data_IF_776026721711
#
_entry.id   IF_776026721711
#
_cell.length_a   1.000
_cell.length_b   1.000
_cell.length_c   1.000
_cell.angle_alpha   90.00
_cell.angle_beta   90.00
_cell.angle_gamma   90.00
#
_symmetry.space_group_name_H-M   'P 1'
#
loop_
_entity.id
_entity.type
_entity.pdbx_description
1 polymer ?
#
# COMPACT_ATOMS: atom_id res chain seq x y z
N UNK A 1 -23.42 -30.32 -19.24
CA UNK A 1 -22.15 -29.39 -18.84
C UNK A 1 -21.97 -28.15 -19.85
N UNK A 2 -22.15 -26.68 -19.73
CA UNK A 2 -22.46 -26.05 -20.72
C UNK A 2 -20.43 -25.86 -21.14
N UNK A 3 -20.20 -25.38 -22.26
CA UNK A 3 -17.95 -25.31 -22.69
C UNK A 3 -18.46 -23.60 -22.53
N UNK A 4 -17.46 -23.37 -22.24
CA UNK A 4 -17.07 -21.73 -21.98
C UNK A 4 -15.30 -21.32 -22.97
N UNK A 5 -16.00 -20.99 -23.99
CA UNK A 5 -14.87 -20.80 -24.89
C UNK A 5 -14.25 -18.90 -24.19
N UNK A 6 -12.65 -19.20 -23.71
CA UNK A 6 -12.80 -17.75 -23.14
C UNK A 6 -11.34 -17.14 -24.87
N UNK A 7 -11.43 -16.04 -25.05
CA UNK A 7 -10.69 -15.58 -25.85
C UNK A 7 -10.34 -14.30 -25.35
N UNK A 8 -8.46 -14.80 -24.63
CA UNK A 8 -8.01 -13.57 -24.19
C UNK A 8 -6.37 -13.46 -24.76
N UNK A 9 -5.86 -12.15 -24.44
CA UNK A 9 -4.34 -12.30 -24.57
C UNK A 9 -3.30 -12.71 -24.08
N UNK A 10 -2.74 -13.20 -25.04
CA UNK A 10 -1.56 -13.98 -24.34
C UNK A 10 -1.04 -13.25 -22.89
N UNK A 11 -0.59 -12.52 -23.00
CA UNK A 11 0.19 -11.32 -21.74
C UNK A 11 -0.88 -11.63 -20.29
N UNK A 12 -1.86 -12.25 -20.76
CA UNK A 12 -3.02 -12.07 -19.31
C UNK A 12 -3.03 -13.81 -18.86
N UNK A 13 -2.85 -14.38 -20.06
CA UNK A 13 -2.15 -15.97 -19.45
C UNK A 13 -1.09 -16.06 -19.04
N UNK A 14 0.09 -15.71 -19.20
CA UNK A 14 1.39 -15.32 -19.40
C UNK A 14 1.98 -14.47 -17.62
N UNK A 15 0.94 -14.10 -17.12
CA UNK A 15 0.84 -12.88 -15.88
C UNK A 15 1.21 -13.60 -14.76
N UNK A 16 2.09 -13.28 -14.36
CA UNK A 16 2.27 -14.17 -12.76
C UNK A 16 2.66 -13.02 -11.79
N UNK A 17 2.69 -12.53 -10.44
CA UNK A 17 3.06 -11.70 -9.82
C UNK A 17 4.03 -12.07 -8.87
N UNK A 18 5.41 -11.36 -9.61
CA UNK A 18 6.67 -12.11 -9.36
C UNK A 18 6.78 -11.20 -7.52
N UNK A 19 6.06 -10.55 -6.68
CA UNK A 19 6.15 -9.90 -5.64
C UNK A 19 7.44 -8.53 -5.14
N UNK A 20 8.43 -8.84 -4.51
CA UNK A 20 9.16 -8.24 -4.51
C UNK A 20 10.13 -7.92 -5.43
N UNK A 21 10.28 -8.77 -6.48
CA UNK A 21 11.26 -8.38 -7.74
C UNK A 21 10.51 -7.25 -8.52
N UNK A 22 8.56 -7.06 -8.17
CA UNK A 22 8.14 -6.20 -8.84
C UNK A 22 8.92 -4.65 -9.25
N UNK A 23 9.61 -4.13 -10.24
CA UNK A 23 10.02 -3.13 -10.91
C UNK A 23 9.26 -1.92 -10.18
N UNK A 24 7.43 -1.77 -10.42
CA UNK A 24 6.62 -0.86 -9.86
C UNK A 24 6.04 -1.45 -8.59
N UNK A 25 6.45 -0.41 -7.27
CA UNK A 25 5.26 -0.20 -6.17
C UNK A 25 5.21 0.94 -5.85
N UNK A 26 3.98 0.89 -4.60
CA UNK A 26 3.69 2.03 -4.48
C UNK A 26 4.58 2.81 -3.38
N UNK A 27 5.74 1.83 -2.84
CA UNK A 27 6.04 2.36 -1.49
C UNK A 27 7.41 3.13 -1.58
N UNK A 28 7.64 3.65 -3.02
CA UNK A 28 9.01 4.79 -3.25
C UNK A 28 8.52 5.84 -4.07
N UNK A 29 9.00 6.94 -3.81
CA UNK A 29 9.24 8.25 -5.01
C UNK A 29 7.92 9.04 -5.05
N UNK A 30 6.98 8.73 -4.20
CA UNK A 30 6.20 10.20 -4.21
C UNK A 30 5.54 10.08 -2.83
N UNK A 31 4.50 10.97 -2.68
CA UNK A 31 3.48 11.59 -1.16
C UNK A 31 2.27 10.26 -1.18
N UNK A 32 2.72 9.79 0.03
CA UNK A 32 1.17 8.56 0.65
C UNK A 32 0.66 9.48 1.39
N UNK A 33 -0.58 9.81 1.08
CA UNK A 33 -1.59 10.46 1.86
C UNK A 33 -2.52 9.17 2.31
N UNK A 34 -2.57 9.23 3.82
CA UNK A 34 -3.73 8.55 4.64
C UNK A 34 -4.58 8.94 5.16
N UNK A 35 -5.94 8.50 4.66
CA UNK A 35 -7.50 8.90 5.07
C UNK A 35 -7.03 8.57 7.38
N UNK A 36 -8.13 9.49 7.47
CA UNK A 36 -8.44 9.51 8.57
C UNK A 36 -8.71 7.92 9.51
N UNK A 37 -9.42 7.34 9.16
CA UNK A 37 -9.83 5.93 9.51
C UNK A 37 -8.44 5.49 8.87
N UNK A 38 -7.37 4.90 8.10
CA UNK A 38 -6.16 4.31 7.86
C UNK A 38 -5.80 4.95 9.17
N UNK A 39 -5.10 6.31 9.48
CA UNK A 39 -4.40 6.57 10.43
C UNK A 39 -4.35 6.32 11.41
N UNK A 40 -5.64 5.97 11.76
CA UNK A 40 -6.59 5.72 12.92
C UNK A 40 -6.60 3.98 13.14
N UNK A 41 -6.35 3.06 12.35
CA UNK A 41 -6.10 1.66 11.97
C UNK A 41 -4.74 1.84 12.41
N UNK A 42 -3.79 2.41 11.75
CA UNK A 42 -2.23 1.93 11.95
C UNK A 42 -2.10 2.20 13.23
N UNK A 43 -2.21 3.61 13.94
CA UNK A 43 -1.70 3.94 14.84
C UNK A 43 -2.40 3.23 16.12
N UNK A 44 -3.76 2.59 16.01
CA UNK A 44 -3.92 1.84 17.24
C UNK A 44 -4.01 0.16 16.58
N UNK A 45 -3.37 -0.27 16.24
CA UNK A 45 -3.59 -1.38 15.01
C UNK A 45 -2.87 -2.51 16.60
N UNK A 46 -3.66 -3.70 16.36
CA UNK A 46 -3.44 -4.42 17.35
C UNK A 46 -1.62 -5.32 16.99
N UNK A 47 -1.48 -5.46 15.82
CA UNK A 47 0.29 -5.71 15.75
C UNK A 47 0.89 -4.79 16.31
N UNK A 48 2.24 -5.01 17.22
CA UNK A 48 2.97 -4.20 17.42
C UNK A 48 3.93 -3.47 16.20
N UNK A 49 4.06 -4.57 15.64
CA UNK A 49 5.39 -4.18 14.45
C UNK A 49 4.58 -2.91 13.65
N UNK A 50 3.70 -3.04 13.18
CA UNK A 50 2.66 -1.95 12.61
C UNK A 50 2.83 -1.13 13.37
N UNK A 51 1.81 -1.24 14.46
CA UNK A 51 1.95 0.27 15.54
C UNK A 51 2.99 0.95 15.53
N UNK A 52 4.13 0.08 16.06
CA UNK A 52 5.23 1.12 16.09
C UNK A 52 5.69 1.95 14.76
N UNK A 53 5.71 1.63 13.62
CA UNK A 53 6.25 1.98 13.01
C UNK A 53 5.17 2.94 12.39
N UNK A 54 3.97 2.91 12.82
CA UNK A 54 3.34 3.87 12.48
C UNK A 54 3.44 5.32 13.22
N UNK A 55 3.52 5.13 14.62
CA UNK A 55 3.80 6.15 15.73
C UNK A 55 5.04 6.99 15.10
N UNK A 56 6.22 6.74 14.08
CA UNK A 56 7.38 7.48 13.92
C UNK A 56 7.17 7.82 12.36
N UNK A 57 6.37 6.89 11.63
CA UNK A 57 6.41 6.92 10.05
C UNK A 57 4.98 7.63 9.28
N UNK A 58 4.05 8.28 10.10
CA UNK A 58 2.85 8.77 9.91
C UNK A 58 3.12 10.29 10.71
N UNK A 59 3.03 11.13 9.71
CA UNK A 59 2.81 12.27 10.34
C UNK A 59 1.85 12.87 10.24
N UNK A 60 0.45 12.85 11.49
CA UNK A 60 -0.29 13.67 11.18
C UNK A 60 -1.05 14.73 11.08
N UNK A 61 -1.46 14.99 9.63
CA UNK A 61 -1.42 16.64 9.08
C UNK A 61 -2.73 17.06 9.37
N UNK A 62 -3.99 16.13 9.69
CA UNK A 62 -5.38 16.66 9.78
C UNK A 62 -5.59 17.61 8.53
N UNK A 63 -5.46 17.80 7.55
CA UNK A 63 -5.80 18.87 6.93
C UNK A 63 -7.35 18.51 6.10
N UNK A 64 -7.72 17.01 5.93
CA UNK A 64 -9.13 16.68 5.42
C UNK A 64 -9.28 15.40 5.86
N UNK A 65 -10.51 14.60 6.13
CA UNK A 65 -10.78 13.18 6.42
C UNK A 65 -9.81 12.43 5.27
N UNK A 66 -9.49 12.67 3.84
CA UNK A 66 -9.13 11.80 2.94
C UNK A 66 -7.37 11.74 2.33
N UNK A 67 -7.40 12.97 3.50
CA UNK A 67 -5.50 13.88 3.67
C UNK A 67 -5.61 13.79 5.34
N UNK A 68 -5.40 13.04 6.42
CA UNK A 68 -5.09 13.01 7.73
C UNK A 68 -4.03 12.96 7.89
N UNK A 69 -2.86 11.54 7.45
CA UNK A 69 -1.71 11.82 7.48
C UNK A 69 -1.03 11.51 6.37
N UNK A 70 0.52 11.73 6.57
CA UNK A 70 1.70 11.49 5.52
C UNK A 70 2.16 10.65 5.79
N UNK A 71 2.88 9.97 4.87
CA UNK A 71 3.88 9.07 5.45
C UNK A 71 5.49 9.61 5.28
N UNK A 72 5.97 9.27 6.47
CA UNK A 72 7.13 9.92 6.10
C UNK A 72 7.97 8.76 5.91
N UNK A 73 8.67 9.59 4.69
CA UNK A 73 9.91 8.49 3.64
C UNK A 73 11.08 8.10 5.00
N UNK A 74 11.64 7.21 4.40
CA UNK A 74 13.38 6.58 4.55
C UNK A 74 13.75 8.36 3.56
N UNK A 75 15.06 8.69 4.71
CA UNK A 75 15.72 9.83 3.95
C UNK A 75 17.11 9.17 3.00
N UNK A 76 17.50 7.85 3.22
CA UNK A 76 18.54 7.60 2.42
C UNK A 76 17.76 6.98 1.06
N UNK A 77 16.96 5.81 1.65
CA UNK A 77 16.52 4.59 0.64
C UNK A 77 15.40 5.16 -0.05
N UNK A 78 14.73 6.18 0.11
CA UNK A 78 13.54 6.80 -0.20
C UNK A 78 12.15 5.92 -0.67
N UNK A 79 12.06 4.88 0.51
CA UNK A 79 11.18 4.12 0.56
C UNK A 79 10.24 4.02 1.71
N UNK A 80 9.13 3.44 1.59
CA UNK A 80 8.27 3.72 2.85
C UNK A 80 8.52 2.33 3.91
N UNK A 81 8.54 3.42 5.07
CA UNK A 81 8.55 2.48 6.93
C UNK A 81 7.62 1.10 6.40
N UNK A 82 6.61 0.49 5.75
CA UNK A 82 6.15 0.23 6.31
C UNK A 82 6.44 -1.53 4.64
N UNK A 83 7.49 -0.97 4.33
CA UNK A 83 8.21 -1.25 3.16
C UNK A 83 9.24 -2.70 3.80
N UNK A 84 9.28 -4.22 4.05
CA UNK A 84 9.93 -4.83 4.40
C UNK A 84 10.80 -4.96 3.60
N UNK A 85 11.75 -5.78 3.94
CA UNK A 85 13.12 -6.67 3.50
C UNK A 85 13.15 -7.24 1.94
N UNK A 86 11.79 -7.94 2.12
CA UNK A 86 11.39 -8.66 0.76
C UNK A 86 10.89 -7.82 -0.28
N UNK A 87 10.65 -6.23 -0.05
CA UNK A 87 10.19 -5.34 -0.73
C UNK A 87 8.55 -5.39 -0.96
N UNK A 88 7.89 -6.25 0.24
CA UNK A 88 6.48 -6.29 0.23
C UNK A 88 6.16 -5.31 1.69
N UNK A 89 4.79 -4.74 1.25
CA UNK A 89 4.38 -4.41 1.91
C UNK A 89 3.50 -4.89 3.67
N UNK A 90 4.72 -4.29 4.32
CA UNK A 90 3.84 -5.01 5.89
C UNK A 90 2.59 -4.82 6.35
N UNK A 91 2.04 -3.88 5.94
CA UNK A 91 0.48 -3.56 6.49
C UNK A 91 -0.29 -4.66 5.61
N UNK A 92 -0.18 -4.77 4.56
CA UNK A 92 -0.68 -6.11 3.61
C UNK A 92 -0.81 -7.48 4.13
N UNK A 93 0.91 -7.51 4.41
CA UNK A 93 1.36 -8.95 4.78
C UNK A 93 0.88 -9.32 6.24
N UNK A 94 0.63 -8.36 6.87
CA UNK A 94 0.31 -8.39 8.76
C UNK A 94 -1.26 -8.18 9.04
N UNK A 95 -1.99 -7.14 7.98
CA UNK A 95 -3.64 -7.05 8.09
C UNK A 95 -4.38 -7.27 6.94
N UNK A 96 -3.50 -7.49 5.84
CA UNK A 96 -4.96 -8.07 5.07
C UNK A 96 -4.79 -7.33 4.36
N UNK A 97 -4.90 -7.19 2.90
CA UNK A 97 -5.90 -6.22 1.51
C UNK A 97 -6.84 -5.13 2.18
N UNK A 98 -7.66 -5.25 2.60
CA UNK A 98 -8.37 -4.50 3.15
C UNK A 98 -8.03 -3.62 4.28
N UNK A 99 -6.92 -3.70 4.89
CA UNK A 99 -6.06 -2.47 6.30
C UNK A 99 -5.62 -1.73 5.05
N UNK A 100 -5.48 -1.87 4.17
CA UNK A 100 -4.69 -0.71 3.25
C UNK A 100 -5.63 0.66 3.25
N UNK A 101 -4.75 1.82 2.87
CA UNK A 101 -5.43 3.21 2.76
C UNK A 101 -6.14 2.83 1.54
N UNK A 102 -7.04 4.00 1.11
CA UNK A 102 -7.70 4.27 -0.13
C UNK A 102 -6.93 4.56 -1.44
N UNK A 103 -5.72 5.42 -0.82
CA UNK A 103 -3.90 5.85 -2.13
C UNK A 103 -3.40 4.36 -1.98
N UNK A 104 -2.90 3.16 -1.41
CA UNK A 104 -2.55 2.21 -0.86
C UNK A 104 -3.31 1.22 -2.04
N UNK A 105 -4.65 1.19 -1.89
CA UNK A 105 -5.14 -0.13 -2.48
C UNK A 105 -5.36 0.29 -3.56
N UNK A 106 -5.24 1.59 -4.13
CA UNK A 106 -5.68 2.19 -5.81
C UNK A 106 -4.47 1.94 -6.46
N UNK A 107 -2.95 2.24 -5.86
CA UNK A 107 -2.10 2.40 -6.98
C UNK A 107 -2.03 1.07 -7.38
N UNK A 108 -1.42 1.35 -8.70
CA UNK A 108 -1.13 2.02 -9.76
C UNK A 108 -2.22 3.05 -10.31
N UNK A 109 -3.51 2.60 -10.22
CA UNK A 109 -4.61 3.15 -10.93
C UNK A 109 -4.72 4.39 -10.24
N UNK A 110 -4.62 5.47 -10.69
CA UNK A 110 -4.44 6.92 -10.96
C UNK A 110 -6.14 6.60 -11.28
N UNK A 111 -7.22 7.13 -10.76
CA UNK A 111 -8.71 7.50 -11.06
C UNK A 111 -8.53 9.12 -11.67
N UNK A 112 -8.23 9.33 -12.49
CA UNK A 112 -8.21 10.92 -12.85
C UNK A 112 -9.90 11.02 -13.19
N UNK A 113 -9.93 11.68 -12.68
CA UNK A 113 -10.77 13.10 -13.39
C UNK A 113 -10.46 14.28 -12.37
#
# INVERSE_FOLDING_TARGET
MKQISVTQPKLVADFSCVGGECREHCCQGWTIAFDKSSVNRYLNSKNAAIRQTAKTAIKVTKKQYGNWGEVIFHTESKNCPFMDTEKLCSIHSAMGAQALSPTCSSFPRQTGL
#
